data_IF_797566683524
#
_entry.id   IF_797566683524
#
_cell.length_a   1.000
_cell.length_b   1.000
_cell.length_c   1.000
_cell.angle_alpha   90.00
_cell.angle_beta   90.00
_cell.angle_gamma   90.00
#
_symmetry.space_group_name_H-M   'P 1'
#
loop_
_entity.id
_entity.type
_entity.pdbx_description
1 polymer ?
#
# COMPACT_ATOMS: atom_id res chain seq x y z
N UNK A 1 -29.23 -22.63 22.32
CA UNK A 1 -28.65 -22.11 23.73
C UNK A 1 -27.82 -20.83 23.47
N UNK A 2 -28.36 -20.16 24.44
CA UNK A 2 -27.68 -18.76 24.18
C UNK A 2 -27.00 -18.78 26.58
N UNK A 3 -26.23 -18.94 26.51
CA UNK A 3 -25.66 -18.76 28.03
C UNK A 3 -24.70 -16.70 27.83
N UNK A 4 -25.01 -16.11 28.32
CA UNK A 4 -24.38 -14.81 28.41
C UNK A 4 -23.98 -14.84 30.25
N UNK A 5 -23.38 -13.45 30.41
CA UNK A 5 -22.53 -13.26 32.11
C UNK A 5 -21.60 -13.77 32.23
N UNK A 6 -20.48 -13.81 33.21
CA UNK A 6 -20.10 -12.51 33.67
C UNK A 6 -19.36 -12.57 33.59
N UNK A 7 -18.21 -11.47 33.87
CA UNK A 7 -18.44 -9.59 34.73
C UNK A 7 -17.52 -8.93 34.64
N UNK A 8 -17.54 -7.68 35.05
CA UNK A 8 -17.32 -6.70 35.49
C UNK A 8 -15.65 -6.08 36.07
N UNK A 9 -15.65 -4.55 36.08
CA UNK A 9 -15.07 -4.06 36.80
C UNK A 9 -13.31 -3.55 36.97
N UNK A 10 -12.61 -2.88 36.31
CA UNK A 10 -12.30 -1.77 37.30
C UNK A 10 -10.74 -1.43 37.67
N UNK A 11 -10.02 -0.63 36.89
CA UNK A 11 -9.14 0.44 37.82
C UNK A 11 -8.76 1.70 36.52
N UNK A 12 -8.90 2.52 36.71
CA UNK A 12 -8.34 3.88 36.06
C UNK A 12 -7.22 4.39 36.50
N UNK A 13 -6.40 4.61 35.87
CA UNK A 13 -4.95 5.41 36.25
C UNK A 13 -4.79 6.74 35.36
N UNK A 14 -5.44 7.71 35.87
CA UNK A 14 -4.85 9.26 35.66
C UNK A 14 -3.35 9.31 36.09
N UNK A 15 -2.42 10.09 34.99
CA UNK A 15 -1.46 10.61 35.04
C UNK A 15 -1.89 11.90 34.44
N UNK A 16 -2.13 13.18 35.08
CA UNK A 16 -1.38 14.74 34.37
C UNK A 16 -0.10 15.29 34.56
N UNK A 17 0.40 15.91 33.48
CA UNK A 17 1.42 16.72 33.49
C UNK A 17 1.09 17.14 32.06
N UNK A 18 1.08 18.73 31.94
CA UNK A 18 2.75 19.74 32.21
C UNK A 18 3.30 19.76 30.97
N UNK A 19 3.64 20.95 30.58
CA UNK A 19 3.91 22.28 30.22
C UNK A 19 3.92 23.03 29.58
N UNK A 20 3.32 24.10 29.30
CA UNK A 20 3.64 25.05 27.91
C UNK A 20 4.91 26.12 27.79
N UNK A 21 5.62 25.89 27.22
CA UNK A 21 6.34 27.28 27.26
C UNK A 21 6.30 28.21 25.78
N UNK A 22 6.08 29.27 25.67
CA UNK A 22 6.57 30.36 24.68
C UNK A 22 7.38 31.47 26.00
N UNK A 23 7.76 32.16 25.34
CA UNK A 23 8.63 33.20 24.97
C UNK A 23 10.20 33.37 25.28
N UNK A 24 11.05 33.63 24.22
CA UNK A 24 11.16 35.59 23.87
C UNK A 24 13.13 35.54 22.78
N UNK A 25 13.17 36.49 22.23
CA UNK A 25 13.97 36.69 21.39
C UNK A 25 15.34 37.93 22.31
N UNK A 26 16.44 37.85 21.31
CA UNK A 26 17.76 38.40 21.56
C UNK A 26 17.78 38.99 20.33
N UNK A 27 17.98 40.43 20.33
CA UNK A 27 18.22 41.00 19.05
C UNK A 27 19.51 41.32 18.71
N UNK A 28 20.14 41.50 17.46
CA UNK A 28 21.69 42.07 16.79
C UNK A 28 22.72 41.46 17.29
N UNK A 29 24.02 41.70 16.53
CA UNK A 29 24.85 42.00 15.47
C UNK A 29 25.75 41.52 15.21
N UNK A 30 26.85 41.42 14.23
CA UNK A 30 27.30 42.28 13.30
C UNK A 30 27.12 41.45 12.15
N UNK A 31 27.08 42.39 10.97
CA UNK A 31 27.93 42.48 9.50
C UNK A 31 28.70 41.39 9.11
N UNK A 32 28.99 40.64 8.48
CA UNK A 32 29.95 40.68 7.69
C UNK A 32 30.02 40.09 6.11
N UNK A 33 30.29 40.93 5.13
CA UNK A 33 30.13 40.83 3.93
C UNK A 33 31.21 40.05 3.40
N UNK A 34 30.30 38.96 2.73
CA UNK A 34 30.74 37.96 1.62
C UNK A 34 29.91 37.93 0.61
N UNK A 35 30.42 38.37 -0.50
CA UNK A 35 29.80 37.45 -2.01
C UNK A 35 30.27 35.81 -2.32
N UNK A 36 29.43 34.90 -2.68
CA UNK A 36 29.88 34.16 -2.99
C UNK A 36 28.76 34.30 -4.66
N UNK A 37 29.21 34.28 -5.62
CA UNK A 37 28.37 34.16 -6.90
C UNK A 37 27.27 33.19 -7.11
N UNK A 38 26.78 33.39 -7.64
CA UNK A 38 25.53 32.38 -7.46
C UNK A 38 25.92 31.56 -9.02
N UNK A 39 26.38 30.21 -8.49
CA UNK A 39 26.04 29.40 -9.53
C UNK A 39 25.22 29.21 -9.68
N UNK A 40 24.91 29.10 -10.88
CA UNK A 40 23.51 28.64 -11.21
C UNK A 40 23.51 27.24 -11.15
N UNK A 41 22.87 26.43 -10.18
CA UNK A 41 22.91 24.91 -9.38
C UNK A 41 21.77 24.72 -10.68
N UNK A 42 22.55 24.00 -12.17
CA UNK A 42 21.79 22.93 -12.83
C UNK A 42 20.64 21.92 -11.84
N UNK A 43 19.09 22.67 -12.26
CA UNK A 43 18.75 21.62 -11.39
C UNK A 43 18.40 20.47 -12.42
N UNK A 44 18.69 19.36 -11.84
CA UNK A 44 18.69 18.29 -12.65
C UNK A 44 17.43 17.89 -13.06
N UNK A 45 17.08 18.09 -14.99
CA UNK A 45 16.03 17.56 -15.37
C UNK A 45 15.27 16.40 -14.92
N UNK A 46 14.15 16.32 -14.46
CA UNK A 46 13.70 14.93 -14.15
C UNK A 46 13.90 13.77 -15.22
N UNK A 47 14.24 13.51 -14.82
CA UNK A 47 14.57 12.00 -16.22
C UNK A 47 13.23 11.36 -16.05
N UNK A 48 12.89 11.68 -17.52
CA UNK A 48 11.37 10.05 -18.04
C UNK A 48 11.46 9.17 -17.16
N UNK A 49 10.30 8.85 -16.25
CA UNK A 49 10.56 7.84 -15.39
C UNK A 49 9.61 6.99 -15.97
N UNK A 50 10.65 6.36 -16.57
CA UNK A 50 10.48 4.75 -17.46
C UNK A 50 8.92 3.92 -16.87
N UNK A 51 7.75 4.05 -17.52
CA UNK A 51 6.80 3.16 -17.29
C UNK A 51 7.29 2.03 -17.18
N UNK A 52 7.09 1.21 -15.95
CA UNK A 52 7.69 -0.43 -15.75
C UNK A 52 6.99 -1.14 -16.72
N UNK A 53 7.77 -1.59 -17.10
CA UNK A 53 7.59 -3.06 -18.51
C UNK A 53 6.51 -3.65 -18.20
N UNK A 54 5.32 -3.67 -18.91
CA UNK A 54 4.03 -4.36 -18.95
C UNK A 54 4.21 -5.48 -19.43
N UNK A 55 5.20 -6.59 -18.35
CA UNK A 55 5.49 -7.65 -18.80
C UNK A 55 5.22 -8.68 -17.26
N UNK A 56 5.16 -10.01 -17.39
CA UNK A 56 5.09 -10.92 -15.74
C UNK A 56 5.73 -12.07 -16.14
N UNK A 57 6.23 -12.30 -14.64
CA UNK A 57 7.12 -13.49 -14.65
C UNK A 57 6.18 -14.71 -15.16
N UNK A 58 5.33 -14.79 -14.22
CA UNK A 58 4.32 -15.94 -15.07
C UNK A 58 3.33 -15.75 -15.93
N UNK A 59 3.77 -14.43 -17.43
CA UNK A 59 2.45 -14.42 -17.83
C UNK A 59 1.13 -14.47 -17.40
N UNK A 60 0.40 -14.94 -17.80
CA UNK A 60 -1.29 -15.09 -17.68
C UNK A 60 -1.42 -16.56 -17.26
N UNK A 61 -0.56 -17.34 -16.37
CA UNK A 61 -0.70 -18.45 -15.88
C UNK A 61 -1.14 -18.05 -14.19
N UNK A 62 -2.60 -17.66 -13.69
CA UNK A 62 -2.90 -17.43 -12.37
C UNK A 62 -3.04 -18.82 -11.73
N UNK A 63 -2.46 -19.53 -11.91
CA UNK A 63 -2.02 -20.80 -11.02
C UNK A 63 -0.31 -21.03 -10.58
N UNK A 64 0.64 -20.26 -10.86
CA UNK A 64 1.25 -20.08 -10.68
C UNK A 64 1.23 -19.40 -9.09
N UNK A 65 0.09 -18.91 -8.82
CA UNK A 65 -0.18 -17.76 -7.56
C UNK A 65 -0.16 -19.05 -6.77
N UNK A 66 -0.54 -20.60 -6.52
CA UNK A 66 -1.24 -21.12 -5.73
C UNK A 66 -0.37 -21.62 -4.18
N UNK A 67 0.96 -21.34 -4.47
CA UNK A 67 1.79 -21.16 -3.31
C UNK A 67 1.63 -19.90 -3.28
N UNK A 68 1.58 -18.56 -2.98
CA UNK A 68 1.03 -17.16 -2.87
C UNK A 68 2.42 -16.25 -3.28
N UNK A 69 2.92 -16.83 -4.20
CA UNK A 69 4.30 -16.42 -4.80
C UNK A 69 3.91 -16.49 -6.29
N UNK A 70 4.02 -15.18 -6.98
CA UNK A 70 3.83 -15.40 -8.63
C UNK A 70 3.88 -13.63 -9.10
N UNK A 71 3.93 -13.60 -10.46
CA UNK A 71 3.96 -12.09 -11.22
C UNK A 71 2.90 -12.77 -12.11
N UNK A 72 1.41 -12.58 -12.24
CA UNK A 72 0.59 -12.59 -13.93
C UNK A 72 0.22 -11.49 -14.28
N UNK A 73 -0.22 -11.38 -15.24
CA UNK A 73 -1.42 -10.53 -16.04
C UNK A 73 -2.87 -10.75 -15.56
N UNK A 74 -3.82 -9.56 -15.16
CA UNK A 74 -4.87 -10.12 -14.79
C UNK A 74 -5.47 -9.15 -15.47
N UNK A 75 -7.11 -9.44 -15.43
CA UNK A 75 -8.13 -8.67 -16.01
C UNK A 75 -9.14 -8.63 -15.14
N UNK A 76 -10.39 -7.95 -15.59
CA UNK A 76 -11.53 -7.90 -14.67
C UNK A 76 -12.13 -9.42 -14.44
N UNK A 77 -12.40 -10.01 -13.54
CA UNK A 77 -13.05 -11.11 -14.13
C UNK A 77 -12.09 -12.18 -13.23
N UNK A 78 -11.02 -12.18 -13.26
CA UNK A 78 -10.21 -13.30 -12.86
C UNK A 78 -10.25 -13.57 -11.17
N UNK A 79 -9.72 -15.03 -11.46
CA UNK A 79 -9.85 -15.37 -9.69
C UNK A 79 -8.04 -16.30 -9.82
N UNK A 80 -7.63 -15.46 -8.97
CA UNK A 80 -6.63 -15.59 -8.35
C UNK A 80 -6.36 -16.43 -7.15
N UNK A 81 -5.45 -17.25 -6.99
CA UNK A 81 -5.13 -18.21 -5.80
C UNK A 81 -4.82 -17.28 -5.15
N UNK A 82 -4.48 -17.05 -3.71
CA UNK A 82 -4.09 -16.22 -2.43
C UNK A 82 -3.61 -17.42 -1.66
N UNK A 83 -2.22 -17.40 -1.11
CA UNK A 83 -2.18 -17.86 0.25
C UNK A 83 -2.93 -16.85 1.63
N UNK A 84 -1.99 -17.36 3.03
CA UNK A 84 -2.12 -16.77 3.89
C UNK A 84 -3.98 -17.14 4.31
N UNK A 85 -4.37 -18.00 4.13
CA UNK A 85 -5.85 -18.08 4.09
C UNK A 85 -7.04 -17.85 3.16
N UNK A 86 -6.44 -16.65 2.41
CA UNK A 86 -7.72 -15.66 1.54
C UNK A 86 -7.84 -16.88 0.24
N UNK A 87 -7.26 -17.99 0.22
CA UNK A 87 -8.59 -19.43 -0.78
C UNK A 87 -8.15 -18.38 -2.28
N UNK A 88 -9.00 -17.92 -3.20
CA UNK A 88 -9.43 -16.88 -4.40
C UNK A 88 -9.57 -15.74 -3.98
N UNK A 89 -8.94 -14.89 -4.78
CA UNK A 89 -9.90 -13.42 -4.83
C UNK A 89 -9.90 -13.37 -6.36
N UNK A 90 -10.70 -12.21 -6.48
CA UNK A 90 -11.56 -11.71 -7.30
C UNK A 90 -11.09 -9.93 -8.08
N UNK A 91 -10.60 -10.26 -9.22
CA UNK A 91 -10.19 -8.69 -9.69
C UNK A 91 -10.65 -8.21 -10.69
N UNK A 92 -10.79 -6.75 -10.57
CA UNK A 92 -11.65 -5.76 -11.33
C UNK A 92 -10.55 -4.75 -11.29
N UNK A 93 -10.98 -4.49 -12.77
CA UNK A 93 -9.50 -3.28 -13.64
C UNK A 93 -10.28 -2.33 -13.79
N UNK A 94 -10.36 -1.01 -13.33
CA UNK A 94 -11.30 -0.17 -14.25
C UNK A 94 -10.42 1.53 -14.20
N UNK A 95 -9.96 1.72 -15.72
CA UNK A 95 -9.22 2.74 -15.61
C UNK A 95 -7.88 2.49 -15.34
N UNK A 96 -6.88 3.01 -14.46
CA UNK A 96 -5.93 2.53 -13.74
C UNK A 96 -5.43 1.96 -12.31
N UNK A 97 -6.76 1.67 -11.90
CA UNK A 97 -7.49 1.20 -10.81
C UNK A 97 -7.50 -0.57 -11.13
N UNK A 98 -7.28 -1.55 -9.79
CA UNK A 98 -7.22 -2.49 -9.51
C UNK A 98 -7.83 -2.92 -8.29
N UNK A 99 -9.25 -3.36 -8.31
CA UNK A 99 -9.87 -3.84 -6.67
C UNK A 99 -9.29 -4.80 -7.00
N UNK A 100 -8.97 -6.23 -5.73
CA UNK A 100 -8.80 -7.46 -5.32
C UNK A 100 -9.87 -7.36 -4.55
N UNK A 101 -10.76 -8.40 -4.33
CA UNK A 101 -11.77 -8.78 -3.43
C UNK A 101 -11.48 -10.30 -3.19
N UNK A 102 -11.87 -9.96 -1.76
CA UNK A 102 -12.32 -11.99 -1.19
C UNK A 102 -14.21 -11.34 -0.46
N UNK A 103 -14.30 -12.60 -1.13
CA UNK A 103 -15.88 -12.76 -0.74
C UNK A 103 -16.10 -14.45 0.61
N UNK A 104 -15.97 -14.09 1.65
CA UNK A 104 -16.33 -15.10 2.36
C UNK A 104 -17.77 -16.25 2.36
N UNK A 105 -17.64 -17.31 2.79
CA UNK A 105 -19.27 -17.93 2.92
C UNK A 105 -20.24 -17.49 3.51
N UNK A 106 -20.13 -16.94 4.44
CA UNK A 106 -21.14 -16.05 5.20
C UNK A 106 -21.76 -14.68 4.40
N UNK A 107 -20.81 -14.89 2.89
CA UNK A 107 -21.03 -13.54 2.42
C UNK A 107 -20.53 -12.08 2.76
N UNK A 108 -19.86 -11.56 3.72
CA UNK A 108 -18.90 -10.20 4.00
C UNK A 108 -17.94 -10.71 2.54
N UNK A 109 -17.49 -9.25 2.60
CA UNK A 109 -16.71 -9.02 0.88
C UNK A 109 -15.66 -7.83 1.27
N UNK A 110 -14.45 -8.45 1.67
CA UNK A 110 -13.21 -7.37 1.88
C UNK A 110 -12.91 -6.87 0.38
N UNK A 111 -12.34 -5.71 0.67
CA UNK A 111 -11.74 -5.12 -1.01
C UNK A 111 -10.79 -4.20 -0.67
N UNK A 112 -9.86 -4.73 -1.45
CA UNK A 112 -8.53 -3.84 -1.75
C UNK A 112 -8.08 -2.93 -2.65
N UNK A 113 -8.48 -1.77 -2.77
CA UNK A 113 -7.99 -0.80 -4.31
C UNK A 113 -6.81 0.13 -4.08
N UNK A 114 -6.17 0.15 -5.26
CA UNK A 114 -5.33 0.92 -5.63
C UNK A 114 -4.63 1.22 -7.00
N UNK A 115 -3.93 1.71 -7.58
CA UNK A 115 -2.64 1.92 -8.42
C UNK A 115 -2.14 1.41 -8.77
N UNK A 116 -1.01 1.46 -9.64
CA UNK A 116 0.12 1.02 -9.38
C UNK A 116 1.63 1.77 -8.58
N UNK A 117 2.07 0.63 -8.48
CA UNK A 117 2.56 1.18 -6.82
C UNK A 117 2.10 0.57 -5.53
N UNK A 118 1.31 0.39 -5.43
CA UNK A 118 0.73 0.10 -4.38
C UNK A 118 0.83 -1.64 -3.55
N UNK A 119 1.15 -1.11 -2.32
CA UNK A 119 2.39 -2.68 -1.67
C UNK A 119 1.27 -2.62 -0.67
N UNK A 120 0.37 -3.81 -0.80
CA UNK A 120 -0.45 -3.76 0.61
C UNK A 120 -0.39 -5.47 1.30
N UNK A 121 -0.78 -5.65 2.12
CA UNK A 121 -0.58 -7.06 2.93
C UNK A 121 -2.21 -7.65 3.82
N UNK A 122 -2.43 -8.28 3.20
CA UNK A 122 -3.43 -9.26 3.58
C UNK A 122 -3.15 -10.65 4.34
N UNK A 123 -3.24 -10.70 5.59
CA UNK A 123 -3.04 -11.77 6.19
C UNK A 123 -0.98 -12.29 5.93
N UNK A 124 -0.81 -13.19 5.76
CA UNK A 124 0.56 -13.49 5.19
C UNK A 124 0.98 -12.95 3.78
N UNK A 125 -0.13 -12.84 3.30
CA UNK A 125 0.07 -12.70 1.53
C UNK A 125 0.35 -11.05 1.26
N UNK A 126 1.28 -10.67 0.65
CA UNK A 126 1.49 -8.98 -0.07
C UNK A 126 1.14 -9.51 -1.20
N UNK A 127 0.53 -8.06 -2.03
CA UNK A 127 0.11 -8.06 -3.42
C UNK A 127 0.68 -6.57 -3.75
N UNK A 128 1.37 -6.84 -4.57
CA UNK A 128 1.81 -5.49 -5.50
C UNK A 128 1.27 -5.13 -6.79
N UNK A 129 0.71 -4.29 -7.38
CA UNK A 129 0.32 -3.75 -8.05
C UNK A 129 1.36 -3.10 -8.86
N UNK A 130 2.05 -3.81 -10.16
CA UNK A 130 3.60 -3.57 -10.70
C UNK A 130 3.19 -2.45 -12.28
N UNK A 131 1.66 -2.93 -12.77
CA UNK A 131 1.55 -1.95 -13.63
C UNK A 131 0.02 -2.04 -14.18
N UNK A 132 -0.68 -1.20 -14.86
CA UNK A 132 -1.82 -1.36 -15.34
C UNK A 132 -2.12 -0.75 -16.58
N UNK A 133 -2.35 -1.29 -17.79
CA UNK A 133 -2.38 -0.90 -18.85
C UNK A 133 -3.35 -1.74 -19.89
N UNK A 134 -4.57 -1.11 -20.56
CA UNK A 134 -5.76 -1.59 -21.41
C UNK A 134 -6.73 -2.74 -20.67
N UNK A 135 -6.49 -2.31 -19.37
CA UNK A 135 -7.80 -2.79 -18.68
C UNK A 135 -7.39 -4.06 -17.97
N UNK A 136 -5.71 -4.11 -18.06
CA UNK A 136 -5.02 -5.32 -17.39
C UNK A 136 -4.11 -4.77 -16.81
N UNK A 137 -3.88 -5.64 -15.62
CA UNK A 137 -2.76 -5.22 -14.46
C UNK A 137 -1.88 -6.61 -14.35
N UNK A 138 -0.52 -5.90 -14.33
CA UNK A 138 0.64 -6.63 -13.80
C UNK A 138 0.22 -7.09 -11.93
N UNK A 139 0.18 -8.41 -11.48
CA UNK A 139 0.26 -8.52 -10.09
C UNK A 139 1.44 -9.40 -9.79
N UNK A 140 2.08 -8.49 -8.94
CA UNK A 140 3.07 -9.97 -8.21
C UNK A 140 2.35 -9.43 -6.34
N UNK A 141 2.72 -11.33 -6.36
CA UNK A 141 2.41 -11.42 -5.04
C UNK A 141 3.64 -12.09 -4.51
N UNK A 142 3.39 -12.37 -3.00
CA UNK A 142 4.46 -12.99 -2.35
C UNK A 142 4.14 -12.83 -1.08
N UNK A 143 4.40 -14.29 -0.09
CA UNK A 143 4.27 -14.61 1.15
C UNK A 143 5.51 -13.21 2.67
N UNK A 144 4.66 -12.62 3.46
CA UNK A 144 5.37 -11.90 4.12
C UNK A 144 5.70 -13.07 5.06
#
# INVERSE_FOLDING_TARGET
MRLSLSGSIVVILLLAGGCSSTDKPPAAAPSVSGSPSATTSAVPSPAPSSKAPFAAADGTNLKACADGACEVIVRSGDSVPAAGGLGKVKISVRGDEVTISKKTADGFTSTLTGTPGLVQQINKQLFLIVAVEDGRAVLRMALS
#
